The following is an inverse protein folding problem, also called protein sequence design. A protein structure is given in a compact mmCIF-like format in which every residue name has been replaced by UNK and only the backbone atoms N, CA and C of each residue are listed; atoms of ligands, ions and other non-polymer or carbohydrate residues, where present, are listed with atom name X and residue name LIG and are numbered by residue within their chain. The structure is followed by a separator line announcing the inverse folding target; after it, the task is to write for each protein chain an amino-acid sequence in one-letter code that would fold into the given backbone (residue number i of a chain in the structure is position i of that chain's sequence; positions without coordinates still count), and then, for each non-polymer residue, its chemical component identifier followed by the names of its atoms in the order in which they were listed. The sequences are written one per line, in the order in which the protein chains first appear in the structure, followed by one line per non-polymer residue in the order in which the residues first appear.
data_IF_893987218072
#
_entry.id   IF_893987218072
#
_cell.length_a   1.000
_cell.length_b   1.000
_cell.length_c   1.000
_cell.angle_alpha   90.00
_cell.angle_beta   90.00
_cell.angle_gamma   90.00
#
_symmetry.space_group_name_H-M   'P 1'
#
loop_
_entity.id
_entity.type
_entity.pdbx_description
1 polymer ?
#
# COMPACT_ATOMS: atom_id res chain seq x y z
N UNK A 1 -47.38 -2.36 -10.67
CA UNK A 1 -46.52 -0.83 -10.78
C UNK A 1 -45.62 -1.57 -9.20
N UNK A 2 -45.56 -2.24 -8.60
CA UNK A 2 -45.09 -2.37 -6.97
C UNK A 2 -43.95 -3.13 -7.41
N UNK A 3 -44.18 -4.27 -8.21
CA UNK A 3 -43.15 -5.41 -8.69
C UNK A 3 -41.89 -4.61 -9.65
N UNK A 4 -42.68 -3.66 -10.41
CA UNK A 4 -41.61 -2.79 -11.00
C UNK A 4 -40.59 -1.86 -10.12
N UNK A 5 -40.97 -0.93 -9.42
CA UNK A 5 -40.02 -0.20 -8.09
C UNK A 5 -39.16 -1.47 -7.58
N UNK A 6 -39.95 -2.49 -6.72
CA UNK A 6 -38.88 -3.48 -6.59
C UNK A 6 -37.19 -3.96 -7.17
N UNK A 7 -37.86 -3.94 -8.72
CA UNK A 7 -36.80 -4.33 -9.64
C UNK A 7 -35.85 -3.23 -9.87
N UNK A 8 -36.32 -2.18 -10.05
CA UNK A 8 -34.97 -0.76 -9.98
C UNK A 8 -34.54 -0.25 -8.80
N UNK A 9 -35.07 -0.79 -7.74
CA UNK A 9 -34.19 -0.74 -6.20
C UNK A 9 -33.08 -1.71 -6.37
N UNK A 10 -33.58 -3.27 -6.57
CA UNK A 10 -32.63 -3.88 -6.44
C UNK A 10 -31.79 -3.32 -7.30
N UNK A 11 -32.04 -3.11 -8.60
CA UNK A 11 -30.51 -2.59 -9.68
C UNK A 11 -29.57 -1.57 -9.04
N UNK A 12 -29.91 -0.57 -8.27
CA UNK A 12 -29.79 0.32 -7.61
C UNK A 12 -28.50 -0.49 -6.35
N UNK A 13 -28.89 -1.33 -5.86
CA UNK A 13 -27.55 -2.01 -4.79
C UNK A 13 -26.48 -2.44 -5.32
N UNK A 14 -26.56 -2.71 -6.68
CA UNK A 14 -25.25 -3.05 -7.67
C UNK A 14 -24.03 -1.99 -6.88
N UNK A 15 -23.52 -1.91 -6.24
CA UNK A 15 -22.09 -0.88 -6.31
C UNK A 15 -21.07 -2.01 -6.36
N UNK A 16 -20.31 -1.65 -7.31
CA UNK A 16 -19.66 -2.27 -8.14
C UNK A 16 -18.32 -2.35 -7.29
N UNK A 17 -18.36 -3.59 -6.09
CA UNK A 17 -16.76 -4.49 -5.43
C UNK A 17 -15.69 -3.76 -6.40
N UNK A 18 -14.68 -2.69 -6.40
CA UNK A 18 -13.50 -2.89 -7.10
C UNK A 18 -12.78 -3.74 -5.63
N UNK A 19 -12.44 -4.65 -6.12
CA UNK A 19 -11.67 -5.05 -5.46
C UNK A 19 -10.01 -4.18 -5.75
N UNK A 20 -9.37 -3.79 -5.44
CA UNK A 20 -8.24 -2.41 -5.70
C UNK A 20 -7.01 -3.79 -6.26
N UNK A 21 -6.35 -4.46 -5.18
CA UNK A 21 -5.77 -5.57 -5.51
C UNK A 21 -5.01 -6.74 -4.50
N UNK A 22 -4.85 -7.44 -4.35
CA UNK A 22 -4.38 -8.77 -3.75
C UNK A 22 -3.11 -8.80 -2.26
N UNK A 23 -3.07 -8.40 -1.14
CA UNK A 23 -2.18 -7.77 -0.46
C UNK A 23 -1.58 -9.36 0.04
N UNK A 24 -0.63 -9.59 -0.26
CA UNK A 24 0.29 -10.79 0.28
C UNK A 24 1.15 -10.94 1.24
N UNK A 25 1.40 -11.28 2.52
CA UNK A 25 2.28 -10.60 3.38
C UNK A 25 1.75 -10.02 4.33
N UNK A 26 3.23 -8.95 4.29
CA UNK A 26 2.80 -8.05 5.78
C UNK A 26 2.65 -6.51 5.28
N UNK A 27 1.87 -6.28 4.09
CA UNK A 27 1.11 -5.30 3.65
C UNK A 27 -0.06 -5.77 4.20
N UNK A 28 -0.60 -6.65 5.01
CA UNK A 28 -2.18 -6.74 5.67
C UNK A 28 -2.05 -6.28 7.43
N UNK A 29 -0.77 -6.01 7.66
CA UNK A 29 -0.62 -4.97 9.08
C UNK A 29 -1.29 -4.18 8.92
N UNK A 30 -1.45 -3.62 10.18
CA UNK A 30 -2.32 -2.21 10.28
C UNK A 30 -1.37 -1.42 10.68
N UNK A 31 -1.91 -0.13 10.49
CA UNK A 31 -0.67 0.91 10.79
C UNK A 31 -0.23 0.88 12.26
N UNK A 32 -1.36 0.72 12.99
CA UNK A 32 -0.71 1.01 14.25
C UNK A 32 0.07 -0.55 15.00
N UNK A 33 -0.32 -1.88 14.25
CA UNK A 33 0.58 -2.76 14.49
C UNK A 33 1.90 -2.44 14.29
N UNK A 34 1.95 -1.88 12.61
CA UNK A 34 3.71 -1.26 12.68
C UNK A 34 4.38 -0.36 13.44
N UNK A 35 3.49 0.81 13.72
CA UNK A 35 4.11 1.66 14.68
C UNK A 35 4.46 0.96 16.20
N UNK A 36 3.43 -0.23 16.50
CA UNK A 36 3.88 -0.99 18.05
C UNK A 36 5.24 -1.82 17.11
N UNK A 37 5.17 -2.51 16.17
CA UNK A 37 6.75 -3.24 15.84
C UNK A 37 7.67 -2.21 16.08
N UNK A 38 8.00 -1.11 15.38
CA UNK A 38 8.78 -0.21 15.18
C UNK A 38 9.26 0.13 17.17
N UNK A 39 8.07 0.64 17.67
CA UNK A 39 9.29 1.00 19.27
C UNK A 39 9.37 -0.12 19.60
N UNK A 40 9.27 -1.75 19.54
CA UNK A 40 9.56 -2.66 19.94
C UNK A 40 11.52 -3.28 19.18
N UNK A 41 11.57 -2.87 18.05
CA UNK A 41 12.64 -2.87 17.10
C UNK A 41 12.29 -4.42 16.58
N UNK A 42 10.89 -5.40 16.57
CA UNK A 42 10.67 -6.59 17.06
C UNK A 42 11.18 -7.10 15.20
N UNK A 43 11.36 -8.43 15.56
CA UNK A 43 11.25 -9.29 13.71
C UNK A 43 9.95 -8.72 12.99
N UNK A 44 8.78 -8.46 13.56
CA UNK A 44 7.88 -7.96 12.70
C UNK A 44 8.52 -6.56 11.47
N UNK A 45 9.32 -5.91 12.44
CA UNK A 45 9.57 -4.70 11.61
C UNK A 45 10.37 -5.11 10.68
N UNK A 46 11.39 -5.81 10.92
CA UNK A 46 12.30 -5.81 9.87
C UNK A 46 11.37 -6.64 8.51
N UNK A 47 10.60 -7.66 9.18
CA UNK A 47 9.57 -8.67 7.62
C UNK A 47 8.62 -7.43 6.91
N UNK A 48 8.04 -6.63 7.48
CA UNK A 48 7.31 -5.54 7.33
C UNK A 48 8.31 -4.54 6.16
N UNK A 49 9.42 -3.84 6.39
CA UNK A 49 10.20 -3.21 5.91
C UNK A 49 10.74 -4.24 4.35
N UNK A 50 11.02 -5.44 4.74
CA UNK A 50 11.55 -6.40 3.89
C UNK A 50 10.12 -6.77 2.54
N UNK A 51 9.08 -6.79 3.08
CA UNK A 51 7.84 -6.68 2.07
C UNK A 51 7.27 -5.46 1.63
N UNK A 52 7.77 -4.02 2.38
CA UNK A 52 7.71 -2.58 1.32
C UNK A 52 8.83 -2.92 0.48
N UNK A 53 10.31 -2.92 0.63
CA UNK A 53 10.69 -2.90 -0.41
C UNK A 53 10.99 -3.86 -1.35
N UNK A 54 10.14 -5.36 -1.05
CA UNK A 54 9.79 -6.19 -2.28
C UNK A 54 8.31 -5.41 -3.15
N UNK A 55 7.64 -4.96 -2.79
CA UNK A 55 6.37 -3.95 -2.98
C UNK A 55 7.03 -3.26 -4.10
N UNK A 56 7.74 -2.23 -3.82
CA UNK A 56 8.67 -0.83 -4.14
C UNK A 56 9.73 -2.00 -5.56
N UNK A 57 9.82 -2.83 -5.57
CA UNK A 57 10.48 -3.65 -6.60
C UNK A 57 9.62 -4.35 -7.50
N UNK A 58 8.21 -4.47 -7.10
CA UNK A 58 7.33 -5.04 -7.90
C UNK A 58 6.90 -4.00 -8.48
N UNK A 59 6.70 -2.53 -7.89
CA UNK A 59 6.29 -1.58 -8.92
C UNK A 59 7.31 -1.37 -9.85
N UNK A 60 8.42 -1.41 -9.34
CA UNK A 60 10.05 -1.10 -10.94
C UNK A 60 9.62 -2.21 -11.53
N UNK A 61 9.77 -3.08 -11.59
CA UNK A 61 9.48 -4.19 -12.49
C UNK A 61 8.24 -4.41 -12.93
N UNK A 62 7.45 -4.26 -12.65
CA UNK A 62 5.77 -3.88 -13.78
C UNK A 62 5.68 -2.44 -14.67
N UNK A 63 6.61 -1.40 -14.59
CA UNK A 63 6.73 -0.39 -15.21
C UNK A 63 7.76 -0.64 -16.24
N UNK A 64 8.74 -1.45 -16.15
CA UNK A 64 9.82 -1.92 -16.86
C UNK A 64 9.20 -2.92 -18.29
N UNK A 65 8.52 -3.55 -18.20
CA UNK A 65 7.94 -4.26 -18.81
C UNK A 65 7.60 -3.25 -20.30
N UNK A 66 6.79 -2.59 -20.28
CA UNK A 66 6.55 -1.53 -21.38
C UNK A 66 8.32 -1.69 -21.85
N UNK A 67 8.54 -2.30 -23.30
CA UNK A 67 9.84 -2.15 -23.55
C UNK A 67 10.26 -0.60 -23.50
N UNK A 68 11.49 -0.08 -23.03
CA UNK A 68 12.05 1.28 -23.02
C UNK A 68 11.90 2.60 -22.08
N UNK A 69 10.67 1.98 -21.08
CA UNK A 69 10.79 2.39 -19.74
C UNK A 69 11.65 2.03 -18.32
N UNK A 70 12.39 2.93 -18.08
CA UNK A 70 13.33 2.49 -16.75
C UNK A 70 13.12 2.81 -15.72
N UNK A 71 12.29 2.14 -14.15
CA UNK A 71 11.92 2.51 -13.07
C UNK A 71 12.69 2.43 -11.93
N UNK A 72 13.29 3.69 -11.17
CA UNK A 72 13.79 3.30 -10.13
C UNK A 72 13.24 4.09 -9.06
N UNK A 73 12.05 3.62 -8.32
CA UNK A 73 11.23 4.62 -7.51
C UNK A 73 12.32 4.09 -6.50
N UNK A 74 12.35 4.88 -5.22
CA UNK A 74 13.29 4.30 -4.14
C UNK A 74 14.50 4.04 -4.31
N UNK A 75 15.22 3.79 -5.28
CA UNK A 75 16.85 3.39 -5.68
C UNK A 75 17.60 3.89 -4.82
N UNK A 76 17.62 5.23 -4.54
CA UNK A 76 18.66 5.73 -3.09
C UNK A 76 17.99 6.22 -2.01
N UNK A 77 16.94 5.74 -1.65
CA UNK A 77 16.22 6.07 -0.26
C UNK A 77 16.78 4.69 0.78
N UNK A 78 17.74 5.07 1.50
CA UNK A 78 17.63 3.90 2.71
C UNK A 78 16.57 3.22 3.30
N UNK A 79 16.62 2.12 3.83
CA UNK A 79 16.08 1.29 4.67
C UNK A 79 14.83 1.92 5.48
N UNK A 80 16.01 2.86 6.44
CA UNK A 80 16.44 3.63 7.80
C UNK A 80 15.03 4.85 7.68
N UNK A 81 15.23 5.75 6.60
CA UNK A 81 14.39 6.77 5.85
C UNK A 81 13.49 5.78 5.43
N UNK A 82 12.95 4.65 5.07
CA UNK A 82 11.48 4.23 4.69
C UNK A 82 11.29 3.69 6.23
N UNK A 83 11.65 3.25 6.66
CA UNK A 83 11.12 3.22 8.42
C UNK A 83 10.72 4.48 8.99
N UNK A 84 11.13 5.26 9.05
CA UNK A 84 11.10 6.27 9.31
C UNK A 84 9.66 7.57 9.01
N UNK A 85 9.45 7.22 7.30
CA UNK A 85 8.75 7.36 6.39
C UNK A 85 7.04 7.19 6.87
N UNK A 86 7.15 5.40 6.91
CA UNK A 86 6.59 5.22 7.08
C UNK A 86 5.75 4.79 8.34
N UNK A 87 6.68 4.93 9.64
CA UNK A 87 6.01 5.69 10.78
C UNK A 87 5.52 7.16 10.82
N UNK A 88 5.67 7.80 10.51
CA UNK A 88 4.89 9.22 10.35
C UNK A 88 3.84 9.20 9.42
N UNK A 89 3.63 8.52 8.27
CA UNK A 89 2.74 8.26 7.71
C UNK A 89 1.45 7.28 8.88
N UNK A 90 1.63 6.19 9.40
CA UNK A 90 1.05 5.52 10.08
C UNK A 90 0.59 6.00 11.13
N UNK A 91 1.15 6.85 11.97
CA UNK A 91 0.83 8.28 13.23
C UNK A 91 -0.60 8.83 12.39
N UNK A 92 -0.12 9.55 11.75
CA UNK A 92 -1.29 10.01 10.78
C UNK A 92 -2.93 9.27 10.09
N UNK A 93 -2.41 8.59 9.99
CA UNK A 93 -3.17 7.48 9.00
C UNK A 93 -3.43 5.92 9.85
N UNK A 94 -4.34 6.07 10.95
CA UNK A 94 -4.65 4.96 11.85
C UNK A 94 -4.99 3.80 11.23
N UNK A 95 -6.03 4.00 10.53
CA UNK A 95 -7.16 3.00 10.00
C UNK A 95 -6.68 2.31 8.34
N UNK A 96 -5.54 2.80 8.04
CA UNK A 96 -4.86 2.35 6.69
C UNK A 96 -4.22 0.93 7.37
N UNK A 97 -3.50 0.50 6.50
CA UNK A 97 -2.48 -0.58 6.65
C UNK A 97 -1.35 -0.06 5.63
N UNK A 98 -0.49 -1.08 5.99
CA UNK A 98 1.53 -1.31 5.52
C UNK A 98 0.86 -0.78 4.22
N UNK A 99 0.12 -1.75 3.87
CA UNK A 99 -0.01 -1.74 2.04
C UNK A 99 -0.35 -0.05 1.52
N UNK A 100 -1.04 0.45 2.07
CA UNK A 100 -1.33 1.72 2.20
C UNK A 100 -0.26 2.53 1.93
N UNK A 101 0.37 2.94 3.41
CA UNK A 101 1.45 3.64 3.53
C UNK A 101 2.51 3.61 2.02
N UNK A 102 2.83 1.75 1.95
CA UNK A 102 3.61 1.81 0.95
C UNK A 102 3.19 2.67 -0.46
N UNK A 103 2.16 2.17 -0.98
CA UNK A 103 1.53 3.24 -1.98
C UNK A 103 1.76 4.50 -1.61
N UNK A 104 1.39 5.17 -0.72
CA UNK A 104 2.02 6.50 -0.24
C UNK A 104 3.32 6.45 -1.07
N UNK A 105 3.75 5.75 -0.30
CA UNK A 105 5.26 6.00 -0.16
C UNK A 105 6.16 6.32 -1.45
N UNK A 106 5.47 5.05 -2.82
CA UNK A 106 5.80 5.21 -3.83
C UNK A 106 5.32 6.63 -4.43
N UNK A 107 4.29 7.00 -4.30
CA UNK A 107 3.92 8.25 -4.82
C UNK A 107 4.76 9.38 -4.38
N UNK A 108 4.79 9.29 -3.38
CA UNK A 108 5.91 10.28 -2.55
C UNK A 108 7.20 10.36 -3.30
N UNK A 109 7.82 9.19 -4.09
CA UNK A 109 9.10 8.89 -4.43
C UNK A 109 9.30 9.50 -5.89
N UNK A 110 8.18 9.03 -5.99
CA UNK A 110 8.10 9.29 -7.67
C UNK A 110 7.79 10.74 -7.99
N UNK A 111 7.12 11.94 -7.07
CA UNK A 111 6.86 13.36 -7.49
C UNK A 111 8.40 13.61 -7.02
N UNK A 112 9.57 13.16 -6.14
CA UNK A 112 10.32 13.45 -5.76
C UNK A 112 12.09 13.31 -6.76
N UNK A 113 11.35 13.03 -7.89
CA UNK A 113 12.55 12.19 -9.08
C UNK A 113 11.96 13.46 -9.93
#
# INVERSE_FOLDING_TARGET
MQRFFLLILLSLLCTTATADWAIKGEGNFSCPDYVSAKRTNSAKLYSSISWVQGFITGVNYQAALPRGTDSFVGRDMPAASMVSWLENYCRDNPQDYLADAAEALVEDLRQSQ
#
